data_IF_636955613749
#
_entry.id   IF_636955613749
#
_cell.length_a   1.000
_cell.length_b   1.000
_cell.length_c   1.000
_cell.angle_alpha   90.00
_cell.angle_beta   90.00
_cell.angle_gamma   90.00
#
_symmetry.space_group_name_H-M   'P 1'
#
loop_
_entity.id
_entity.type
_entity.pdbx_description
1 polymer ?
#
# COMPACT_ATOMS: atom_id res chain seq x y z
N UNK A 1 -43.79 8.84 43.43
CA UNK A 1 -43.59 7.58 42.62
C UNK A 1 -43.49 8.18 41.22
N UNK A 2 -44.06 9.45 40.66
CA UNK A 2 -43.60 10.31 39.69
C UNK A 2 -41.98 11.50 39.87
N UNK A 3 -41.31 11.36 41.29
CA UNK A 3 -40.15 12.27 41.28
C UNK A 3 -38.99 11.80 40.76
N UNK A 4 -39.17 9.70 41.64
CA UNK A 4 -37.97 9.29 41.35
C UNK A 4 -38.01 9.08 39.89
N UNK A 5 -38.74 8.94 38.71
CA UNK A 5 -38.76 8.83 37.53
C UNK A 5 -37.65 9.50 36.67
N UNK A 6 -38.11 10.89 36.96
CA UNK A 6 -37.05 12.18 37.06
C UNK A 6 -35.69 12.17 36.98
N UNK A 7 -35.49 11.74 38.07
CA UNK A 7 -34.34 11.71 38.67
C UNK A 7 -33.40 11.28 37.91
N UNK A 8 -33.73 9.33 38.09
CA UNK A 8 -33.16 8.65 36.88
C UNK A 8 -33.15 8.79 35.49
N UNK A 9 -34.12 9.86 35.17
CA UNK A 9 -33.72 9.80 33.79
C UNK A 9 -32.62 11.18 33.52
N UNK A 10 -32.65 11.85 34.24
CA UNK A 10 -31.86 13.15 34.29
C UNK A 10 -30.05 12.52 34.44
N UNK A 11 -29.88 11.26 35.57
CA UNK A 11 -28.83 10.45 35.71
C UNK A 11 -28.37 9.70 33.88
N UNK A 12 -29.23 9.17 33.88
CA UNK A 12 -29.04 8.49 32.94
C UNK A 12 -28.43 9.41 31.65
N UNK A 13 -29.28 10.49 31.02
CA UNK A 13 -28.77 11.30 30.32
C UNK A 13 -27.33 12.10 30.40
N UNK A 14 -26.54 12.63 31.89
CA UNK A 14 -25.97 13.11 32.47
C UNK A 14 -24.65 11.83 32.08
N UNK A 15 -24.67 10.59 32.33
CA UNK A 15 -23.60 9.35 32.42
C UNK A 15 -23.53 9.36 30.72
N UNK A 16 -24.47 9.57 30.19
CA UNK A 16 -24.60 8.99 28.08
C UNK A 16 -23.48 10.55 28.15
N UNK A 17 -23.85 11.21 28.30
CA UNK A 17 -23.35 12.82 27.66
C UNK A 17 -21.49 12.91 28.08
N UNK A 18 -20.83 12.32 29.58
CA UNK A 18 -19.61 12.37 29.86
C UNK A 18 -19.34 11.28 29.62
N UNK A 19 -19.51 10.17 29.03
CA UNK A 19 -19.36 9.00 28.30
C UNK A 19 -18.22 9.17 26.63
N UNK A 20 -19.78 10.00 25.98
CA UNK A 20 -19.64 10.74 25.12
C UNK A 20 -18.40 10.92 24.54
N UNK A 21 -18.47 12.34 25.70
CA UNK A 21 -17.55 13.43 25.31
C UNK A 21 -15.48 12.49 25.93
N UNK A 22 -15.52 11.67 26.56
CA UNK A 22 -14.42 10.83 27.02
C UNK A 22 -14.32 10.02 26.06
N UNK A 23 -15.31 9.15 25.03
CA UNK A 23 -15.15 8.87 23.92
C UNK A 23 -14.10 9.48 22.87
N UNK A 24 -15.05 11.08 22.36
CA UNK A 24 -14.49 11.55 21.57
C UNK A 24 -13.01 12.31 22.06
N UNK A 25 -12.61 12.72 23.14
CA UNK A 25 -11.24 13.10 23.32
C UNK A 25 -10.28 12.19 23.55
N UNK A 26 -10.56 10.67 23.84
CA UNK A 26 -9.65 9.88 23.74
C UNK A 26 -9.35 9.23 22.03
N UNK A 27 -10.59 9.73 21.36
CA UNK A 27 -10.06 9.17 19.93
C UNK A 27 -9.57 10.33 19.12
N UNK A 28 -9.38 11.87 19.63
CA UNK A 28 -8.64 12.82 19.08
C UNK A 28 -7.00 12.73 19.96
N UNK A 29 -6.74 12.27 20.94
CA UNK A 29 -5.63 11.95 21.31
C UNK A 29 -5.16 10.96 21.16
N UNK A 30 -5.69 9.77 20.71
CA UNK A 30 -5.49 8.42 20.20
C UNK A 30 -4.88 8.77 18.58
N UNK A 31 -5.65 9.33 18.09
CA UNK A 31 -4.87 10.17 16.44
C UNK A 31 -4.09 10.72 16.88
N UNK A 32 -3.86 11.71 17.75
CA UNK A 32 -2.29 12.78 17.48
C UNK A 32 -1.31 12.38 17.93
N UNK A 33 -1.26 11.31 18.88
CA UNK A 33 -0.12 10.42 19.06
C UNK A 33 0.15 9.69 18.29
N UNK A 34 -0.64 8.62 17.16
CA UNK A 34 -0.17 7.57 16.07
C UNK A 34 0.31 9.14 15.08
N UNK A 35 0.22 9.84 15.15
CA UNK A 35 0.75 10.37 13.86
C UNK A 35 1.77 11.19 14.29
N UNK A 36 2.65 11.30 15.51
CA UNK A 36 3.80 11.45 16.17
C UNK A 36 5.14 10.13 15.74
N UNK A 37 4.36 9.22 15.50
CA UNK A 37 4.98 8.30 15.64
C UNK A 37 5.07 7.79 14.15
N UNK A 38 4.07 8.17 13.28
CA UNK A 38 4.01 7.58 12.01
C UNK A 38 5.27 7.61 11.13
N UNK A 39 5.54 6.83 10.37
CA UNK A 39 6.94 6.76 9.61
C UNK A 39 6.76 6.48 8.24
N UNK A 40 5.47 6.24 7.86
CA UNK A 40 4.94 6.69 6.32
C UNK A 40 3.70 7.09 5.72
N UNK A 41 3.74 7.05 4.65
CA UNK A 41 2.39 7.64 4.02
C UNK A 41 2.17 6.79 2.47
N UNK A 42 0.57 6.50 2.69
CA UNK A 42 0.32 5.22 1.87
C UNK A 42 -0.76 6.80 1.46
N UNK A 43 -0.30 6.03 -0.53
CA UNK A 43 -0.92 6.76 -1.66
C UNK A 43 -2.05 5.80 -1.96
N UNK A 44 -3.61 6.35 -2.21
CA UNK A 44 -4.39 5.12 -2.87
C UNK A 44 -4.58 6.15 -4.60
N UNK A 45 -4.42 5.24 -5.84
CA UNK A 45 -4.56 6.17 -6.78
C UNK A 45 -5.92 5.59 -7.53
N UNK A 46 -6.97 5.89 -8.55
CA UNK A 46 -7.37 5.44 -9.12
C UNK A 46 -7.54 5.66 -10.76
N UNK A 47 -7.96 4.84 -11.30
CA UNK A 47 -8.01 4.33 -12.63
C UNK A 47 -6.83 4.93 -13.48
N UNK A 48 -7.26 6.33 -13.46
CA UNK A 48 -6.32 7.39 -14.09
C UNK A 48 -4.85 7.46 -13.57
N UNK A 49 -4.21 6.71 -12.45
CA UNK A 49 -3.63 7.10 -11.69
C UNK A 49 -2.62 8.07 -11.11
N UNK A 50 -4.29 9.60 -10.84
CA UNK A 50 -4.29 10.16 -10.04
C UNK A 50 -4.31 9.70 -8.38
N UNK A 51 -3.47 10.38 -7.79
CA UNK A 51 -3.90 10.07 -6.37
C UNK A 51 -4.95 10.39 -5.57
N UNK A 52 -6.22 9.57 -5.20
CA UNK A 52 -7.42 9.72 -4.76
C UNK A 52 -7.16 10.49 -3.40
N UNK A 53 -6.91 9.72 -2.74
CA UNK A 53 -6.07 9.62 -1.17
C UNK A 53 -5.28 9.42 -0.72
N UNK A 54 -4.45 10.28 0.55
CA UNK A 54 -3.51 9.71 1.30
C UNK A 54 -3.94 9.53 2.57
N UNK A 55 -3.06 8.62 3.53
CA UNK A 55 -3.16 8.37 4.77
C UNK A 55 -1.45 8.19 5.31
N UNK A 56 -1.84 8.96 6.30
CA UNK A 56 0.01 8.91 6.98
C UNK A 56 -0.62 7.35 7.89
N UNK A 57 0.38 6.70 8.24
CA UNK A 57 0.51 5.06 8.40
C UNK A 57 1.95 5.42 9.45
N UNK A 58 1.55 4.38 10.53
CA UNK A 58 3.05 4.33 11.32
C UNK A 58 3.65 2.75 10.89
N UNK A 59 3.21 1.68 10.06
CA UNK A 59 3.49 0.85 9.47
C UNK A 59 2.91 0.33 7.87
N UNK A 60 3.87 -0.21 7.15
CA UNK A 60 3.62 -0.42 5.73
C UNK A 60 2.41 -1.51 5.64
N UNK A 61 2.69 -2.31 6.35
CA UNK A 61 1.35 -3.18 7.02
C UNK A 61 -0.45 -3.03 6.92
N UNK A 62 -0.14 -1.28 7.49
CA UNK A 62 -1.14 -0.67 8.19
C UNK A 62 -1.64 0.36 6.68
N UNK A 63 -0.23 0.63 5.85
CA UNK A 63 -0.87 1.33 4.66
C UNK A 63 -1.25 0.27 3.23
N UNK A 64 -0.81 -0.77 3.47
CA UNK A 64 -1.11 -1.78 3.11
C UNK A 64 -3.15 -2.17 2.70
N UNK A 65 -3.18 -2.32 4.28
CA UNK A 65 -4.42 -2.86 4.91
C UNK A 65 -5.26 -1.40 4.31
N UNK A 66 -5.25 -0.78 4.69
CA UNK A 66 -5.53 0.65 4.42
C UNK A 66 -6.13 0.70 2.22
N UNK A 67 -5.27 0.70 1.88
CA UNK A 67 -5.12 0.99 0.37
C UNK A 67 -5.94 -0.70 -0.45
N UNK A 68 -5.84 -1.26 0.12
CA UNK A 68 -6.77 -2.50 0.12
C UNK A 68 -8.14 -2.61 0.58
N UNK A 69 -8.35 -1.63 1.31
CA UNK A 69 -9.54 -1.09 2.21
C UNK A 69 -10.52 -0.19 0.67
N UNK A 70 -9.65 0.31 0.03
CA UNK A 70 -10.05 1.47 -0.95
C UNK A 70 -10.44 0.40 -1.97
N UNK A 71 -10.01 -0.81 -2.25
CA UNK A 71 -10.79 -1.41 -3.43
C UNK A 71 -9.38 -1.15 -4.61
N UNK A 72 -8.54 -0.19 -4.09
CA UNK A 72 -7.77 -0.01 -5.55
C UNK A 72 -6.27 -0.28 -5.05
N UNK A 73 -5.24 0.42 -6.11
CA UNK A 73 -3.85 0.27 -5.93
C UNK A 73 -3.25 1.32 -5.12
N UNK A 74 -2.02 1.73 -4.32
CA UNK A 74 -1.19 2.30 -4.03
C UNK A 74 0.20 1.67 -3.85
N UNK A 75 0.80 2.81 -3.26
CA UNK A 75 2.03 2.86 -2.74
C UNK A 75 2.43 3.59 -1.56
N UNK A 76 3.16 3.17 -0.57
CA UNK A 76 3.27 3.95 0.46
C UNK A 76 4.48 4.42 0.83
N UNK A 77 5.22 5.71 0.97
CA UNK A 77 6.23 5.96 1.16
C UNK A 77 7.08 6.61 2.25
N UNK A 78 8.20 6.55 2.46
CA UNK A 78 8.49 7.06 3.79
C UNK A 78 8.25 8.48 4.02
N UNK A 79 7.61 9.03 4.88
CA UNK A 79 7.04 10.32 5.34
C UNK A 79 7.58 11.27 5.28
N UNK A 80 9.37 11.13 5.71
CA UNK A 80 10.43 12.60 5.74
C UNK A 80 10.87 12.19 4.15
N UNK A 81 10.48 11.24 3.22
CA UNK A 81 11.14 11.53 1.76
C UNK A 81 9.97 10.76 0.53
N UNK A 82 8.95 11.18 0.36
CA UNK A 82 8.05 10.74 -0.25
C UNK A 82 8.52 10.54 -1.67
N UNK A 83 9.81 10.55 -2.00
CA UNK A 83 10.00 9.93 -3.13
C UNK A 83 10.47 8.38 -3.07
N UNK A 84 11.29 7.96 -1.90
CA UNK A 84 11.08 6.72 -1.40
C UNK A 84 9.86 5.71 -1.21
N UNK A 85 9.94 5.19 -2.01
CA UNK A 85 9.05 4.10 -1.88
C UNK A 85 9.60 2.96 -1.39
N UNK A 86 8.73 2.78 -0.07
CA UNK A 86 8.93 1.68 0.87
C UNK A 86 8.10 0.46 0.81
N UNK A 87 6.61 0.52 0.15
CA UNK A 87 6.29 -0.33 -0.21
C UNK A 87 4.97 -0.39 -1.42
N UNK A 88 4.51 -1.59 -2.05
CA UNK A 88 3.31 -1.10 -2.93
C UNK A 88 2.08 -2.12 -2.45
N UNK A 89 0.96 -1.84 -3.14
CA UNK A 89 -0.73 -2.63 -2.48
C UNK A 89 -0.79 -2.67 -4.02
N UNK A 90 -0.55 -4.00 -4.26
CA UNK A 90 -2.27 -4.08 -5.37
C UNK A 90 -2.90 -5.07 -5.59
N UNK A 91 -3.86 -4.70 -5.87
CA UNK A 91 -5.58 -4.94 -5.83
C UNK A 91 -5.24 -6.66 -4.84
N UNK A 92 -4.84 -6.41 -3.81
CA UNK A 92 -4.65 -7.52 -2.94
C UNK A 92 -3.47 -8.24 -2.70
N UNK A 93 -2.22 -7.69 -3.46
CA UNK A 93 -0.90 -7.93 -3.40
C UNK A 93 -0.17 -7.28 -2.78
N UNK A 94 0.93 -7.13 -1.59
CA UNK A 94 1.57 -6.48 -0.89
C UNK A 94 3.08 -6.70 -0.91
N UNK A 95 3.76 -5.67 -1.82
CA UNK A 95 4.80 -5.88 -1.55
C UNK A 95 5.98 -4.91 -0.40
N UNK A 96 6.78 -5.19 0.37
CA UNK A 96 7.40 -4.47 1.29
C UNK A 96 8.76 -4.20 1.08
N UNK A 97 9.45 -3.04 0.14
CA UNK A 97 10.71 -2.99 0.02
C UNK A 97 11.47 -2.80 1.19
N UNK A 98 11.20 -2.79 2.61
CA UNK A 98 11.74 -2.43 3.86
C UNK A 98 12.35 -3.82 4.74
N UNK A 99 11.67 -4.94 4.49
CA UNK A 99 11.62 -5.92 5.15
C UNK A 99 12.88 -6.52 4.67
N UNK A 100 14.22 -7.00 5.56
CA UNK A 100 15.42 -7.30 5.07
C UNK A 100 15.94 -8.83 4.30
N UNK A 101 14.55 -9.62 3.62
CA UNK A 101 15.02 -10.34 2.82
C UNK A 101 15.29 -9.42 1.47
N UNK A 102 16.03 -10.26 0.86
CA UNK A 102 16.46 -10.28 -0.43
C UNK A 102 15.92 -9.92 -1.90
N UNK A 103 14.66 -9.39 -1.70
CA UNK A 103 13.74 -8.98 -2.56
C UNK A 103 14.51 -8.91 -4.60
N UNK A 104 14.65 -9.84 -4.39
CA UNK A 104 15.10 -10.09 -5.94
C UNK A 104 14.23 -11.17 -6.53
N UNK A 105 13.43 -11.08 -7.90
CA UNK A 105 12.59 -11.86 -8.47
C UNK A 105 13.05 -11.50 -9.39
N UNK A 106 13.63 -13.01 -10.40
CA UNK A 106 14.31 -13.83 -11.66
C UNK A 106 14.10 -14.66 -11.73
N UNK A 107 14.25 -14.92 -13.39
CA UNK A 107 13.92 -16.39 -14.25
C UNK A 107 14.50 -17.53 -13.56
N UNK A 108 15.58 -17.57 -12.45
CA UNK A 108 16.66 -18.17 -11.63
C UNK A 108 15.75 -19.11 -11.57
N UNK A 109 14.76 -18.34 -10.00
CA UNK A 109 13.98 -18.82 -8.73
C UNK A 109 12.59 -19.22 -8.90
N UNK A 110 12.35 -18.30 -9.86
CA UNK A 110 10.64 -18.32 -10.14
C UNK A 110 9.97 -18.69 -11.54
N UNK A 111 11.05 -19.19 -11.99
CA UNK A 111 10.42 -20.11 -13.88
C UNK A 111 9.38 -21.26 -13.31
N UNK A 112 10.07 -22.11 -12.86
CA UNK A 112 8.68 -23.00 -12.67
C UNK A 112 8.63 -23.20 -10.88
N UNK A 113 8.17 -22.04 -9.98
CA UNK A 113 7.55 -21.75 -8.90
C UNK A 113 6.72 -20.46 -8.92
N UNK A 114 5.41 -20.87 -8.79
CA UNK A 114 4.22 -19.47 -8.50
C UNK A 114 4.69 -19.08 -7.40
N UNK A 115 4.46 -17.85 -7.61
CA UNK A 115 4.56 -16.68 -6.31
C UNK A 115 3.80 -15.47 -6.68
N UNK A 116 3.27 -14.74 -5.65
CA UNK A 116 2.31 -14.20 -5.60
C UNK A 116 2.99 -12.30 -5.83
N UNK A 117 4.57 -12.50 -5.33
CA UNK A 117 5.44 -11.53 -5.99
C UNK A 117 5.43 -11.17 -7.44
N UNK A 118 5.79 -12.36 -8.10
CA UNK A 118 5.17 -12.73 -9.91
C UNK A 118 3.80 -11.84 -10.26
N UNK A 119 3.14 -12.81 -9.58
CA UNK A 119 1.69 -12.70 -10.03
C UNK A 119 1.71 -10.66 -10.14
N UNK A 120 1.96 -10.20 -8.80
CA UNK A 120 2.10 -8.31 -8.60
C UNK A 120 2.65 -8.20 -9.77
N UNK A 121 4.34 -8.35 -10.24
CA UNK A 121 5.09 -8.13 -11.15
C UNK A 121 4.35 -8.14 -12.58
N UNK A 122 3.58 -9.25 -12.73
CA UNK A 122 2.82 -9.16 -14.38
C UNK A 122 1.64 -8.12 -14.66
N UNK A 123 0.97 -8.18 -13.20
CA UNK A 123 -0.25 -7.19 -12.95
C UNK A 123 0.74 -5.85 -13.25
N UNK A 124 1.11 -5.16 -12.45
CA UNK A 124 2.27 -3.78 -12.86
C UNK A 124 2.47 -3.75 -14.42
N UNK A 125 3.12 -4.87 -14.94
CA UNK A 125 3.83 -4.46 -16.30
C UNK A 125 2.68 -4.48 -17.12
N UNK A 126 1.33 -5.40 -16.98
CA UNK A 126 0.27 -5.08 -17.92
C UNK A 126 -0.21 -3.80 -17.40
N UNK A 127 -0.50 -3.40 -16.85
CA UNK A 127 -1.05 -2.26 -16.35
C UNK A 127 0.03 -0.92 -17.35
N UNK A 128 1.54 -1.31 -17.25
CA UNK A 128 2.60 -0.75 -17.82
C UNK A 128 2.23 -0.13 -19.46
N UNK A 129 1.78 -1.63 -19.86
CA UNK A 129 0.91 -1.70 -21.73
C UNK A 129 1.93 -2.76 -22.27
N UNK A 130 2.35 -3.49 -21.02
CA UNK A 130 2.84 -4.72 -21.55
C UNK A 130 1.81 -5.78 -21.60
N UNK A 131 1.79 -7.06 -22.51
CA UNK A 131 1.14 -8.23 -22.68
C UNK A 131 1.27 -9.84 -21.94
N UNK A 132 0.98 -9.92 -20.91
CA UNK A 132 1.94 -10.99 -20.38
C UNK A 132 0.53 -11.71 -19.46
N UNK A 133 0.29 -13.15 -19.34
CA UNK A 133 -0.08 -13.85 -18.61
C UNK A 133 0.14 -13.61 -16.99
N UNK A 134 -0.68 -13.43 -16.35
CA UNK A 134 -0.91 -13.66 -14.60
C UNK A 134 -1.12 -14.46 -14.51
N UNK A 135 0.17 -15.51 -14.53
CA UNK A 135 0.10 -17.07 -13.94
C UNK A 135 0.88 -17.25 -12.73
N UNK A 136 1.68 -16.12 -12.29
CA UNK A 136 2.44 -16.03 -11.01
C UNK A 136 3.97 -16.68 -11.41
N UNK A 137 4.15 -16.78 -12.67
CA UNK A 137 5.35 -17.92 -12.59
C UNK A 137 6.43 -16.63 -13.72
N UNK A 138 7.79 -16.41 -13.66
CA UNK A 138 8.72 -15.75 -14.24
C UNK A 138 9.11 -16.76 -15.62
N UNK A 139 8.15 -17.13 -16.42
CA UNK A 139 8.95 -17.42 -17.14
C UNK A 139 9.76 -16.44 -18.60
N UNK A 140 9.94 -16.75 -19.51
CA UNK A 140 10.47 -15.98 -20.63
C UNK A 140 9.90 -14.54 -21.37
N UNK A 141 8.73 -14.67 -21.37
CA UNK A 141 8.06 -13.52 -21.57
C UNK A 141 7.97 -12.65 -20.42
N UNK A 142 7.40 -13.22 -19.22
CA UNK A 142 8.26 -11.78 -18.28
C UNK A 142 9.71 -11.38 -17.79
N UNK A 143 10.21 -12.57 -18.23
CA UNK A 143 11.56 -12.19 -18.67
C UNK A 143 12.01 -10.93 -19.42
N UNK A 144 11.39 -10.99 -20.48
CA UNK A 144 11.84 -10.12 -21.52
C UNK A 144 10.79 -8.79 -21.44
N UNK A 145 9.62 -8.97 -20.79
CA UNK A 145 9.04 -7.54 -20.43
C UNK A 145 9.58 -7.04 -19.33
N UNK A 146 10.52 -7.43 -18.48
CA UNK A 146 11.03 -6.87 -17.39
C UNK A 146 12.49 -6.21 -17.84
N UNK A 147 13.25 -6.99 -19.13
CA UNK A 147 14.11 -6.15 -19.81
C UNK A 147 13.71 -5.03 -20.81
N UNK A 148 12.92 -5.29 -21.09
CA UNK A 148 11.99 -3.74 -22.00
C UNK A 148 11.67 -2.85 -21.11
N UNK A 149 11.14 -3.24 -19.90
CA UNK A 149 10.74 -2.12 -19.00
C UNK A 149 12.37 -1.35 -18.66
N UNK A 150 13.25 -2.19 -17.71
CA UNK A 150 14.69 -1.86 -17.30
C UNK A 150 15.00 -0.48 -18.82
N UNK A 151 15.26 -1.04 -19.51
CA UNK A 151 15.57 -0.78 -21.03
C UNK A 151 14.84 0.84 -21.01
N UNK A 152 13.55 0.80 -20.62
CA UNK A 152 12.65 2.31 -20.81
C UNK A 152 13.19 2.77 -20.25
N UNK A 153 13.50 3.22 -18.87
CA UNK A 153 13.28 3.61 -17.31
C UNK A 153 15.34 3.36 -17.56
N UNK A 154 15.90 3.22 -17.91
CA UNK A 154 17.18 3.57 -18.09
C UNK A 154 18.05 2.91 -16.96
N UNK A 155 17.82 1.49 -16.72
CA UNK A 155 18.24 0.65 -15.55
C UNK A 155 18.71 -0.57 -16.21
N UNK A 156 19.93 -1.29 -15.40
CA UNK A 156 20.63 -2.23 -15.72
C UNK A 156 19.60 -3.30 -16.09
N UNK A 157 19.88 -3.98 -17.51
CA UNK A 157 18.81 -4.40 -18.35
C UNK A 157 19.59 -6.37 -18.49
N UNK A 158 19.10 -6.83 -16.95
CA UNK A 158 19.54 -7.88 -16.43
C UNK A 158 18.45 -8.97 -16.32
N UNK A 159 17.23 -8.46 -16.80
CA UNK A 159 15.92 -8.88 -16.32
C UNK A 159 15.56 -9.87 -14.86
N UNK A 160 16.46 -9.20 -14.43
CA UNK A 160 16.41 -9.24 -12.38
C UNK A 160 15.42 -7.92 -11.75
N UNK A 161 14.38 -8.22 -11.05
CA UNK A 161 14.10 -7.62 -10.34
C UNK A 161 14.26 -6.90 -9.10
N UNK A 162 15.77 -6.38 -8.81
CA UNK A 162 15.42 -5.72 -7.81
C UNK A 162 15.25 -4.52 -7.19
N UNK A 163 15.62 -3.63 -6.15
CA UNK A 163 14.82 -2.96 -5.50
C UNK A 163 14.76 -1.45 -6.34
N UNK A 164 15.95 -1.24 -7.36
CA UNK A 164 15.86 0.11 -8.25
C UNK A 164 15.37 -0.20 -9.33
N UNK A 165 14.15 -1.74 -9.63
CA UNK A 165 13.53 -1.50 -10.65
C UNK A 165 12.02 -1.86 -9.92
N UNK A 166 11.89 -2.25 -8.99
CA UNK A 166 10.66 -2.17 -8.03
C UNK A 166 10.32 -0.71 -7.74
N UNK A 167 11.25 0.67 -7.39
CA UNK A 167 11.17 1.44 -7.50
C UNK A 167 10.39 1.96 -8.52
N UNK A 168 10.94 1.85 -9.91
CA UNK A 168 10.70 2.37 -10.91
C UNK A 168 9.47 2.22 -11.08
N UNK A 169 9.09 0.48 -11.30
CA UNK A 169 7.58 0.31 -11.32
C UNK A 169 6.80 0.84 -10.58
N UNK A 170 6.74 1.23 -8.92
CA UNK A 170 5.87 1.67 -8.24
C UNK A 170 5.78 3.70 -8.54
N UNK A 171 6.90 4.28 -9.35
CA UNK A 171 6.98 5.54 -10.05
C UNK A 171 6.36 5.30 -11.38
N UNK A 172 6.58 4.50 -11.84
CA UNK A 172 5.69 4.47 -13.23
C UNK A 172 4.75 3.90 -13.26
N UNK A 173 3.77 3.09 -12.00
CA UNK A 173 2.22 2.93 -11.82
C UNK A 173 1.53 4.08 -11.34
N UNK A 174 2.10 5.31 -10.88
CA UNK A 174 1.73 6.73 -10.45
C UNK A 174 1.59 7.23 -12.03
N UNK A 175 2.06 7.18 -12.86
CA UNK A 175 1.84 8.27 -13.59
C UNK A 175 1.56 7.47 -14.86
N UNK A 176 0.06 6.61 -15.24
CA UNK A 176 -0.18 6.38 -15.95
C UNK A 176 -0.91 7.77 -17.12
N UNK A 177 0.37 8.28 -17.73
CA UNK A 177 -0.34 9.45 -18.90
C UNK A 177 -1.58 8.37 -20.11
#
# INVERSE_FOLDING_TARGET
MKLLKKSTLFITLVLSIIILFSISSFAQNYQSNNIKDSKYIAYAYNDKGAVEEKKVVSTIQEGNNWIKSKGIRGIICLKNNSKTVAGIELEGIAIDFTSNQKYVINMKYYKNKYDKKVLALQKILNYLGFKLKEDGYYGENTYYAVKKFQAKEHLTVDGIVGKNTLECLACAAKIKS
#
